data_IF_572575286891
#
_entry.id   IF_572575286891
#
_cell.length_a   1.000
_cell.length_b   1.000
_cell.length_c   1.000
_cell.angle_alpha   90.00
_cell.angle_beta   90.00
_cell.angle_gamma   90.00
#
_symmetry.space_group_name_H-M   'P 1'
#
loop_
_entity.id
_entity.type
_entity.pdbx_description
1 polymer ?
#
# COMPACT_ATOMS: atom_id res chain seq x y z
N UNK A 1 22.16 38.48 57.13
CA UNK A 1 23.33 38.34 55.86
C UNK A 1 23.30 37.57 55.83
N UNK A 2 22.72 36.72 54.34
CA UNK A 2 22.23 35.47 53.72
C UNK A 2 23.18 35.87 52.26
N UNK A 3 24.39 35.48 52.14
CA UNK A 3 24.53 35.68 50.19
C UNK A 3 24.12 34.98 49.57
N UNK A 4 23.43 35.45 48.53
CA UNK A 4 22.73 34.61 46.73
C UNK A 4 24.29 34.20 45.97
N UNK A 5 24.11 32.72 45.20
CA UNK A 5 25.53 32.57 44.55
C UNK A 5 25.02 33.04 42.88
N UNK A 6 25.98 33.48 42.65
CA UNK A 6 25.94 33.95 41.19
C UNK A 6 25.54 32.93 40.36
N UNK A 7 24.09 32.96 39.42
CA UNK A 7 24.11 32.08 38.37
C UNK A 7 25.59 32.20 37.06
N UNK A 8 26.26 31.51 36.76
CA UNK A 8 26.96 31.21 35.27
C UNK A 8 25.74 30.76 34.15
N UNK A 9 26.33 31.68 33.17
CA UNK A 9 25.74 31.56 31.96
C UNK A 9 26.47 30.64 31.07
N UNK A 10 26.17 29.63 31.65
CA UNK A 10 26.85 28.33 30.21
C UNK A 10 26.34 28.73 28.79
N UNK A 11 26.70 28.91 27.92
CA UNK A 11 27.13 29.40 26.84
C UNK A 11 26.90 28.05 25.52
N UNK A 12 25.45 27.45 25.93
CA UNK A 12 25.06 26.88 24.68
C UNK A 12 25.73 26.50 23.23
N UNK A 13 26.80 25.33 23.02
CA UNK A 13 27.08 25.67 21.55
C UNK A 13 25.64 24.98 20.91
N UNK A 14 25.33 25.26 19.97
CA UNK A 14 24.40 25.18 19.16
C UNK A 14 25.77 23.95 18.33
N UNK A 15 25.44 22.64 18.64
CA UNK A 15 26.14 21.59 17.88
C UNK A 15 24.84 21.63 16.07
N UNK A 16 25.39 22.41 15.44
CA UNK A 16 24.72 21.76 13.87
C UNK A 16 25.14 20.66 13.36
N UNK A 17 24.35 19.60 13.71
CA UNK A 17 24.01 18.07 13.00
C UNK A 17 24.11 18.55 11.28
N UNK A 18 25.12 18.66 11.31
CA UNK A 18 26.05 18.55 9.41
C UNK A 18 24.98 17.54 9.09
N UNK A 19 23.68 17.40 8.43
CA UNK A 19 23.40 16.72 7.54
C UNK A 19 24.24 16.13 6.50
N UNK A 20 24.69 15.02 6.52
CA UNK A 20 25.63 14.19 5.29
C UNK A 20 24.41 14.19 4.32
N UNK A 21 24.49 15.14 3.17
CA UNK A 21 24.00 14.79 1.95
C UNK A 21 24.36 13.97 1.44
N UNK A 22 23.52 12.63 1.39
CA UNK A 22 24.17 10.88 1.02
C UNK A 22 23.81 11.48 -0.45
N UNK A 23 24.20 10.84 -1.27
CA UNK A 23 24.57 10.97 -2.80
C UNK A 23 23.13 10.04 -3.27
N UNK A 24 22.95 9.96 -4.50
CA UNK A 24 21.75 9.52 -5.14
C UNK A 24 22.33 7.91 -4.83
N UNK A 25 23.62 7.94 -5.18
CA UNK A 25 23.93 6.29 -5.46
C UNK A 25 24.27 5.38 -4.39
N UNK A 26 24.78 6.92 -3.29
CA UNK A 26 24.74 6.20 -1.87
C UNK A 26 23.61 5.04 -0.88
N UNK A 27 22.06 6.21 -1.69
CA UNK A 27 21.34 6.09 -1.29
C UNK A 27 20.61 4.54 -1.75
N UNK A 28 20.82 4.29 -2.80
CA UNK A 28 20.66 3.06 -3.75
C UNK A 28 21.26 1.97 -2.94
N UNK A 29 22.61 2.15 -3.39
CA UNK A 29 23.91 1.44 -2.83
C UNK A 29 23.14 0.31 -0.59
N UNK A 30 22.73 1.37 -0.21
CA UNK A 30 22.09 0.92 1.30
C UNK A 30 20.94 0.57 0.88
N UNK A 31 19.99 1.27 0.52
CA UNK A 31 18.40 0.35 0.55
C UNK A 31 18.81 -1.52 -0.07
N UNK A 32 19.59 -1.92 -0.77
CA UNK A 32 19.88 -2.72 -1.88
C UNK A 32 20.84 -3.52 -0.93
N UNK A 33 21.47 -3.09 0.28
CA UNK A 33 22.13 -3.86 0.92
C UNK A 33 21.69 -4.33 2.24
N UNK A 34 20.33 -4.05 2.72
CA UNK A 34 19.57 -4.62 3.55
C UNK A 34 19.47 -6.21 3.36
N UNK A 35 19.84 -6.62 4.13
CA UNK A 35 19.62 -8.18 4.04
C UNK A 35 17.80 -8.48 3.72
N UNK A 36 17.60 -9.62 3.07
CA UNK A 36 16.36 -9.99 3.42
C UNK A 36 15.37 -10.21 4.91
N UNK A 37 14.14 -9.88 5.20
CA UNK A 37 13.85 -10.09 6.32
C UNK A 37 12.91 -11.78 6.11
N UNK A 38 12.97 -12.48 7.59
CA UNK A 38 11.92 -13.22 7.28
C UNK A 38 10.76 -12.72 8.16
N UNK A 39 9.68 -13.10 8.02
CA UNK A 39 8.70 -13.02 9.07
C UNK A 39 7.66 -13.92 9.29
N UNK A 40 8.11 -14.91 9.87
CA UNK A 40 6.73 -15.64 10.40
C UNK A 40 5.31 -15.81 10.48
N UNK A 41 4.46 -16.21 9.95
CA UNK A 41 3.45 -16.55 11.20
C UNK A 41 2.56 -17.57 10.95
N UNK A 42 0.76 -17.54 11.32
CA UNK A 42 0.22 -18.45 11.38
C UNK A 42 -1.23 -18.26 10.51
N UNK A 43 -1.33 -18.65 9.74
CA UNK A 43 -3.03 -18.58 8.88
C UNK A 43 -4.02 -18.92 9.94
N UNK A 44 -4.36 -18.10 11.10
CA UNK A 44 -5.44 -18.25 12.34
C UNK A 44 -6.67 -17.91 11.25
N UNK A 45 -7.82 -18.17 11.11
CA UNK A 45 -8.98 -17.88 10.32
C UNK A 45 -9.52 -16.51 10.60
N UNK A 46 -8.69 -16.09 12.23
CA UNK A 46 -9.88 -14.75 12.60
C UNK A 46 -9.45 -13.34 11.61
N UNK A 47 -8.02 -13.37 11.25
CA UNK A 47 -7.92 -12.00 10.17
C UNK A 47 -8.23 -11.88 9.18
N UNK A 48 -8.36 -13.05 7.97
CA UNK A 48 -9.24 -13.34 7.35
C UNK A 48 -10.80 -12.94 7.41
N UNK A 49 -11.37 -13.98 8.40
CA UNK A 49 -12.74 -13.59 8.39
C UNK A 49 -12.67 -12.34 9.13
N UNK A 50 -12.25 -11.15 9.61
CA UNK A 50 -12.70 -9.93 9.65
C UNK A 50 -12.74 -8.73 8.39
N UNK A 51 -11.73 -9.56 7.73
CA UNK A 51 -11.35 -8.32 6.53
C UNK A 51 -12.29 -8.76 5.86
N UNK A 52 -12.97 -10.32 5.36
CA UNK A 52 -14.50 -10.12 4.96
C UNK A 52 -15.43 -9.72 5.41
N UNK A 53 -15.64 -9.70 6.47
CA UNK A 53 -16.54 -8.62 7.02
C UNK A 53 -16.51 -7.30 6.41
N UNK A 54 -15.10 -6.89 7.25
CA UNK A 54 -15.17 -5.38 6.65
C UNK A 54 -15.23 -5.08 4.48
N UNK A 55 -14.39 -5.88 3.81
CA UNK A 55 -15.00 -5.85 2.65
C UNK A 55 -16.23 -5.97 1.98
N UNK A 56 -17.30 -6.85 2.79
CA UNK A 56 -18.52 -7.12 2.38
C UNK A 56 -19.45 -6.02 3.05
N UNK A 57 -19.03 -5.50 4.31
CA UNK A 57 -19.85 -4.25 4.44
C UNK A 57 -19.76 -3.30 3.09
N UNK A 58 -18.41 -3.00 2.89
CA UNK A 58 -18.13 -1.89 2.02
C UNK A 58 -19.02 -2.01 0.84
N UNK A 59 -19.15 -3.33 0.06
CA UNK A 59 -19.10 -3.88 -1.41
C UNK A 59 -20.92 -3.84 -1.01
N UNK A 60 -21.22 -4.47 -0.54
CA UNK A 60 -22.60 -4.96 -0.64
C UNK A 60 -23.37 -4.63 0.73
N UNK A 61 -23.44 -3.57 1.68
CA UNK A 61 -24.01 -3.21 2.27
C UNK A 61 -24.57 -4.47 3.54
N UNK A 62 -23.47 -5.63 3.67
CA UNK A 62 -24.64 -6.26 3.86
C UNK A 62 -24.26 -6.63 5.50
N UNK A 63 -25.76 -6.42 5.98
CA UNK A 63 -25.79 -6.80 7.43
C UNK A 63 -25.55 -8.13 8.05
N UNK A 64 -25.37 -9.12 7.53
CA UNK A 64 -25.24 -10.22 8.30
C UNK A 64 -23.74 -10.60 8.61
N UNK A 65 -22.98 -10.81 9.75
CA UNK A 65 -21.17 -10.86 9.55
C UNK A 65 -21.81 -12.42 8.85
N UNK A 66 -20.59 -12.47 8.14
CA UNK A 66 -19.96 -13.98 7.69
C UNK A 66 -19.98 -14.67 9.09
N UNK A 67 -20.14 -15.98 8.69
CA UNK A 67 -19.69 -17.19 9.72
C UNK A 67 -18.27 -17.61 9.04
N UNK A 68 -17.09 -18.29 10.29
CA UNK A 68 -16.06 -19.00 10.47
C UNK A 68 -16.59 -20.23 9.48
N UNK A 69 -16.18 -20.52 8.68
CA UNK A 69 -16.15 -21.61 7.98
C UNK A 69 -15.40 -22.63 8.51
N UNK A 70 -16.15 -24.28 8.67
CA UNK A 70 -15.35 -25.48 9.31
C UNK A 70 -15.97 -26.53 8.16
N UNK A 71 -14.63 -27.30 7.78
CA UNK A 71 -13.52 -27.64 7.99
C UNK A 71 -12.95 -25.88 7.42
N UNK A 72 -11.62 -25.48 7.83
CA UNK A 72 -11.01 -24.50 7.04
C UNK A 72 -11.25 -24.33 5.35
N UNK A 73 -11.10 -22.87 5.25
CA UNK A 73 -11.19 -22.47 3.88
C UNK A 73 -9.77 -22.07 3.62
N UNK A 74 -9.33 -22.83 2.12
CA UNK A 74 -8.08 -21.85 1.81
C UNK A 74 -7.84 -20.07 1.62
N UNK A 75 -6.93 -19.97 1.66
CA UNK A 75 -6.87 -18.38 1.99
C UNK A 75 -7.18 -17.68 1.07
N UNK A 76 -8.25 -16.25 1.07
CA UNK A 76 -9.15 -15.89 -0.04
C UNK A 76 -7.31 -14.77 -1.02
N UNK A 77 -7.55 -14.84 -2.21
CA UNK A 77 -6.77 -13.87 -2.80
C UNK A 77 -7.12 -12.62 -2.11
N UNK A 78 -5.59 -11.71 -2.01
CA UNK A 78 -5.70 -10.56 -1.42
C UNK A 78 -5.62 -10.80 0.31
N UNK A 79 -6.09 -11.60 1.02
CA UNK A 79 -6.12 -11.57 2.22
C UNK A 79 -4.94 -11.77 3.00
N UNK A 80 -3.67 -12.53 2.03
CA UNK A 80 -2.22 -12.40 2.53
C UNK A 80 -2.24 -10.97 2.94
N UNK A 81 -2.62 -9.88 2.56
CA UNK A 81 -2.16 -8.67 2.92
C UNK A 81 -2.52 -8.04 4.45
N UNK A 82 -3.13 -9.00 5.19
CA UNK A 82 -3.65 -9.07 6.89
C UNK A 82 -2.49 -9.83 7.31
N UNK A 83 -1.73 -10.51 6.76
CA UNK A 83 -0.82 -11.41 7.82
C UNK A 83 0.58 -11.00 7.45
N UNK A 84 1.83 -11.29 7.97
CA UNK A 84 2.93 -11.06 8.27
C UNK A 84 3.04 -9.84 8.12
N UNK A 85 2.39 -8.87 9.34
CA UNK A 85 2.90 -7.58 9.90
C UNK A 85 4.10 -6.87 9.87
N UNK A 86 4.18 -6.09 9.98
CA UNK A 86 5.57 -5.22 10.38
C UNK A 86 5.64 -5.53 12.18
N UNK A 87 6.98 -6.88 12.41
CA UNK A 87 6.83 -6.67 13.94
C UNK A 87 8.15 -5.84 14.61
N UNK A 88 7.54 -4.89 14.83
CA UNK A 88 8.14 -3.59 15.14
C UNK A 88 8.00 -2.63 16.34
N UNK A 89 8.13 -2.47 17.32
CA UNK A 89 7.43 -1.87 18.87
C UNK A 89 7.59 -0.99 18.18
N UNK A 90 6.21 0.33 17.89
CA UNK A 90 6.47 1.72 17.60
C UNK A 90 7.38 2.89 17.97
N UNK A 91 8.35 2.48 19.16
CA UNK A 91 9.26 3.49 19.50
C UNK A 91 10.43 3.10 17.91
N UNK A 92 10.11 1.87 17.35
CA UNK A 92 11.15 1.69 16.29
C UNK A 92 10.57 2.42 14.98
N UNK A 93 9.28 2.78 14.54
CA UNK A 93 8.95 3.00 13.42
C UNK A 93 9.58 4.21 12.77
N UNK A 94 9.59 4.69 11.65
CA UNK A 94 9.64 6.25 11.73
C UNK A 94 8.63 7.34 11.63
N UNK A 95 8.49 8.52 12.11
CA UNK A 95 7.90 9.82 12.76
C UNK A 95 6.20 9.64 11.53
N UNK A 96 5.78 8.61 10.57
CA UNK A 96 4.52 8.86 10.08
C UNK A 96 4.60 7.55 10.40
N UNK A 97 4.66 6.46 11.29
CA UNK A 97 4.03 5.40 11.94
C UNK A 97 4.60 3.95 11.06
N UNK A 98 5.89 4.19 9.83
CA UNK A 98 6.25 3.40 8.68
C UNK A 98 7.00 2.78 8.82
N UNK A 99 7.55 1.31 8.48
CA UNK A 99 8.74 0.93 8.30
C UNK A 99 9.97 1.64 8.36
N UNK A 100 11.11 1.31 8.93
CA UNK A 100 12.19 2.55 8.79
C UNK A 100 12.88 1.61 7.84
N UNK A 101 12.81 0.40 7.18
CA UNK A 101 13.98 -0.32 6.42
C UNK A 101 13.51 -0.20 4.96
N UNK A 102 12.56 0.33 4.40
CA UNK A 102 12.18 0.59 3.56
C UNK A 102 12.55 1.90 3.12
N UNK A 103 12.86 2.74 3.59
CA UNK A 103 13.02 4.11 3.54
C UNK A 103 14.62 4.48 3.55
N UNK A 104 14.27 5.77 2.46
CA UNK A 104 16.01 6.13 1.94
C UNK A 104 16.22 7.57 2.74
N UNK A 105 15.61 7.89 3.76
CA UNK A 105 15.35 8.63 4.85
C UNK A 105 15.79 10.60 3.91
N UNK A 106 16.01 11.00 4.91
CA UNK A 106 15.78 12.52 4.29
C UNK A 106 16.89 13.15 3.30
N UNK A 107 16.70 13.23 1.98
CA UNK A 107 15.07 14.27 2.49
C UNK A 107 13.72 13.26 1.75
N UNK A 108 13.84 12.74 1.34
CA UNK A 108 12.69 11.29 0.90
C UNK A 108 11.81 10.91 2.15
N UNK A 109 11.23 11.51 2.53
CA UNK A 109 10.41 11.63 3.63
C UNK A 109 8.96 10.84 3.85
N UNK A 110 8.39 11.61 2.34
CA UNK A 110 6.94 11.38 2.08
C UNK A 110 6.99 10.13 1.25
N UNK A 111 5.63 9.47 1.29
CA UNK A 111 5.72 8.05 0.84
C UNK A 111 4.18 7.30 -0.02
N UNK A 112 4.10 6.99 -1.20
CA UNK A 112 2.99 6.68 -1.61
C UNK A 112 3.20 5.01 -1.98
N UNK A 113 2.17 4.67 -2.42
CA UNK A 113 2.34 3.29 -2.56
C UNK A 113 1.79 3.57 -4.36
N UNK A 114 2.81 3.19 -5.27
CA UNK A 114 2.94 2.99 -6.51
C UNK A 114 2.40 2.17 -7.70
N UNK A 115 2.07 0.79 -6.53
CA UNK A 115 1.61 -0.55 -7.38
C UNK A 115 2.49 -1.42 -7.18
N UNK A 116 2.17 -2.47 -8.05
CA UNK A 116 3.22 -3.68 -7.98
C UNK A 116 2.30 -4.86 -8.70
N UNK A 117 2.87 -5.81 -8.16
CA UNK A 117 2.27 -7.17 -8.87
C UNK A 117 2.19 -8.11 -7.84
N UNK A 118 0.91 -9.25 -7.90
CA UNK A 118 1.09 -10.34 -7.11
C UNK A 118 0.91 -11.71 -7.90
N UNK A 119 0.98 -12.71 -8.22
CA UNK A 119 1.31 -14.19 -8.05
C UNK A 119 1.03 -15.10 -7.44
N UNK A 120 -0.19 -15.82 -7.49
CA UNK A 120 -0.84 -16.85 -6.79
C UNK A 120 -0.09 -18.01 -7.91
N UNK A 121 0.42 -19.32 -7.24
CA UNK A 121 0.94 -20.31 -7.61
C UNK A 121 0.37 -21.62 -6.64
N UNK A 122 0.01 -21.47 -6.23
CA UNK A 122 -1.06 -22.68 -4.69
C UNK A 122 -1.61 -22.53 -3.96
N UNK A 123 -2.62 -23.48 -4.05
CA UNK A 123 -3.94 -23.71 -3.05
C UNK A 123 -3.54 -24.15 -1.83
N UNK A 124 -2.38 -24.15 -1.18
CA UNK A 124 -2.02 -24.98 -0.04
C UNK A 124 -2.14 -24.44 1.46
N UNK A 125 -2.19 -22.80 1.07
CA UNK A 125 -2.39 -21.62 2.17
C UNK A 125 -3.71 -21.86 3.12
N UNK A 126 -3.87 -22.91 3.76
CA UNK A 126 -5.17 -23.00 4.47
C UNK A 126 -5.18 -22.30 5.92
N UNK A 127 -6.72 -21.74 5.95
CA UNK A 127 -6.90 -21.31 7.21
C UNK A 127 -7.28 -22.58 8.33
N UNK A 128 -6.27 -22.64 9.09
CA UNK A 128 -6.42 -23.72 10.12
C UNK A 128 -5.14 -23.73 11.08
N UNK A 129 -4.53 -22.33 10.97
CA UNK A 129 -3.31 -21.99 11.78
C UNK A 129 -2.01 -22.77 11.84
N UNK A 130 -1.85 -23.23 10.24
CA UNK A 130 -0.85 -23.39 9.84
C UNK A 130 0.69 -22.93 9.87
N UNK A 131 2.02 -22.66 10.37
CA UNK A 131 2.68 -22.36 10.29
C UNK A 131 2.90 -21.26 9.30
N UNK A 132 3.18 -20.72 8.68
CA UNK A 132 3.51 -19.47 7.48
C UNK A 132 4.79 -19.09 7.77
N UNK A 133 5.48 -18.53 6.63
CA UNK A 133 6.15 -17.15 6.25
C UNK A 133 6.28 -16.82 5.08
N UNK A 134 6.62 -15.13 5.56
CA UNK A 134 7.22 -14.27 4.69
C UNK A 134 9.08 -13.83 4.65
N UNK A 135 9.34 -13.65 3.08
CA UNK A 135 10.67 -13.56 2.57
C UNK A 135 10.50 -12.23 2.41
N UNK A 136 11.01 -11.33 2.96
CA UNK A 136 10.80 -9.70 2.07
C UNK A 136 12.27 -9.50 1.80
N UNK A 137 12.28 -8.47 0.53
CA UNK A 137 13.70 -8.29 0.09
C UNK A 137 13.43 -7.15 -0.92
N UNK A 138 14.12 -6.02 -0.79
CA UNK A 138 14.63 -4.79 -1.69
C UNK A 138 15.25 -5.61 -2.88
N UNK A 139 14.25 -5.50 -4.08
CA UNK A 139 15.23 -6.07 -5.34
C UNK A 139 16.09 -4.96 -6.11
N UNK A 140 14.48 -4.03 -6.11
CA UNK A 140 15.35 -3.00 -7.11
C UNK A 140 15.06 -1.37 -6.57
N UNK A 141 16.06 -0.41 -6.55
CA UNK A 141 15.72 0.91 -6.23
C UNK A 141 16.22 1.88 -7.11
N UNK A 142 15.24 2.50 -7.76
CA UNK A 142 15.69 3.72 -8.84
C UNK A 142 14.96 5.24 -8.53
N UNK A 143 16.48 6.01 -8.80
CA UNK A 143 15.92 7.59 -8.70
C UNK A 143 15.58 8.39 -10.25
N UNK A 144 14.51 9.02 -10.05
CA UNK A 144 13.81 9.34 -11.39
C UNK A 144 13.20 10.38 -11.03
N UNK A 145 13.70 11.56 -11.89
CA UNK A 145 13.09 12.85 -12.08
C UNK A 145 14.06 13.60 -12.43
N UNK A 146 13.76 15.44 -12.48
CA UNK A 146 15.29 16.06 -12.64
C UNK A 146 15.50 16.64 -11.19
N UNK A 147 16.58 17.24 -11.39
CA UNK A 147 17.03 17.17 -10.04
C UNK A 147 16.84 18.38 -9.21
N UNK A 148 16.78 18.10 -7.92
CA UNK A 148 15.75 18.92 -7.10
C UNK A 148 14.51 18.49 -6.86
N UNK A 149 13.63 17.58 -7.53
CA UNK A 149 12.45 16.65 -7.69
C UNK A 149 12.43 15.46 -7.90
N UNK A 150 13.53 14.47 -7.58
CA UNK A 150 13.86 13.45 -7.48
C UNK A 150 12.95 12.75 -6.90
N UNK A 151 12.67 11.21 -7.12
CA UNK A 151 11.64 10.27 -6.41
C UNK A 151 12.36 9.31 -6.48
N UNK A 152 12.43 8.47 -5.34
CA UNK A 152 13.32 7.19 -5.18
C UNK A 152 12.22 6.45 -5.12
N UNK A 153 12.24 4.96 -5.99
CA UNK A 153 11.21 4.26 -5.89
C UNK A 153 11.63 2.71 -5.64
N UNK A 154 11.09 2.16 -4.89
CA UNK A 154 11.73 0.77 -4.09
C UNK A 154 10.77 0.09 -4.33
N UNK A 155 11.36 -0.86 -5.16
CA UNK A 155 10.64 -2.41 -5.33
C UNK A 155 10.83 -3.37 -3.85
N UNK A 156 10.24 -3.96 -3.87
CA UNK A 156 10.59 -5.16 -2.67
C UNK A 156 9.23 -5.85 -2.80
N UNK A 157 10.24 -6.92 -2.65
CA UNK A 157 9.35 -8.42 -2.94
C UNK A 157 9.60 -9.11 -1.99
N UNK A 158 8.04 -9.72 -1.59
CA UNK A 158 7.47 -10.65 -0.56
C UNK A 158 7.12 -11.97 -1.58
N UNK A 159 7.85 -13.07 -0.65
CA UNK A 159 7.27 -14.38 -0.99
C UNK A 159 6.65 -15.01 0.23
N UNK A 160 5.72 -15.88 -0.30
CA UNK A 160 4.74 -16.00 0.86
C UNK A 160 4.77 -17.83 0.90
N UNK A 161 4.78 -18.75 1.59
CA UNK A 161 5.03 -20.15 1.65
C UNK A 161 4.48 -20.79 2.91
N UNK A 162 3.85 -21.58 3.02
CA UNK A 162 3.37 -22.38 4.35
C UNK A 162 5.11 -23.45 5.24
N UNK A 163 4.37 -23.59 6.07
CA UNK A 163 5.97 -23.64 6.97
C UNK A 163 6.85 -22.28 7.39
N UNK A 164 7.54 -22.83 8.52
CA UNK A 164 8.87 -21.63 8.71
C UNK A 164 9.83 -21.44 8.36
N UNK A 165 10.41 -22.77 7.28
CA UNK A 165 11.69 -22.91 6.71
C UNK A 165 11.55 -22.11 5.42
N UNK A 166 12.61 -21.27 5.15
CA UNK A 166 12.98 -20.49 3.91
C UNK A 166 14.34 -20.83 3.55
N UNK A 167 15.24 -21.41 3.86
CA UNK A 167 16.93 -22.09 3.39
C UNK A 167 16.46 -22.95 2.40
N UNK A 168 16.79 -23.01 1.29
CA UNK A 168 16.92 -24.14 -0.01
C UNK A 168 15.20 -23.67 -0.47
N UNK A 169 14.21 -22.90 -0.17
CA UNK A 169 13.24 -22.70 -0.61
C UNK A 169 13.30 -22.33 -2.17
N UNK A 170 12.67 -22.98 -3.03
CA UNK A 170 12.75 -22.50 -4.48
C UNK A 170 11.55 -22.42 -4.85
N UNK A 171 10.36 -22.84 -4.42
CA UNK A 171 8.56 -22.19 -4.80
C UNK A 171 7.90 -22.02 -3.53
N UNK A 172 6.97 -21.00 -3.92
CA UNK A 172 6.64 -20.28 -3.01
C UNK A 172 4.81 -19.87 -3.25
N UNK A 173 3.95 -20.17 -2.75
CA UNK A 173 2.51 -20.22 -2.81
C UNK A 173 1.64 -18.74 -3.54
N UNK A 174 2.26 -17.79 -2.96
CA UNK A 174 2.42 -16.17 -3.31
C UNK A 174 3.28 -15.40 -3.70
N UNK A 175 3.75 -14.76 -4.50
CA UNK A 175 4.98 -13.52 -4.75
C UNK A 175 4.13 -12.50 -5.11
N UNK A 176 5.03 -11.28 -4.33
CA UNK A 176 4.31 -9.96 -4.37
C UNK A 176 5.36 -9.28 -4.68
N UNK A 177 5.29 -7.82 -5.58
CA UNK A 177 6.13 -6.90 -6.12
C UNK A 177 5.00 -5.94 -5.23
N UNK A 178 5.89 -5.44 -4.04
CA UNK A 178 5.45 -3.84 -4.01
C UNK A 178 6.39 -2.62 -4.34
N UNK A 179 6.27 -1.55 -5.17
CA UNK A 179 6.73 -0.61 -5.69
C UNK A 179 6.23 1.04 -4.64
N UNK A 180 6.83 1.29 -3.74
CA UNK A 180 6.55 2.27 -2.67
C UNK A 180 7.74 3.86 -3.64
N UNK A 181 7.09 4.81 -3.41
CA UNK A 181 7.47 5.71 -4.33
C UNK A 181 7.64 7.06 -3.13
N UNK A 182 9.26 7.39 -2.82
CA UNK A 182 9.85 8.08 -1.73
C UNK A 182 9.54 9.56 -2.63
N UNK A 183 9.14 10.99 -1.71
CA UNK A 183 9.00 12.03 -2.24
C UNK A 183 10.29 12.72 -1.30
N UNK A 184 10.76 13.73 -2.11
CA UNK A 184 11.22 14.76 -1.26
C UNK A 184 10.54 15.82 -0.31
N UNK A 185 10.80 16.12 0.95
CA UNK A 185 10.12 17.09 1.96
C UNK A 185 10.10 18.18 1.32
N UNK A 186 9.05 19.07 0.86
CA UNK A 186 8.62 20.14 -0.10
C UNK A 186 9.68 21.58 0.81
N UNK A 187 10.55 22.06 0.61
CA UNK A 187 11.28 23.18 1.62
C UNK A 187 10.17 23.95 2.01
N UNK A 188 10.01 24.66 3.06
CA UNK A 188 9.33 25.92 3.35
C UNK A 188 10.11 26.88 3.36
N UNK A 189 9.33 27.65 1.60
CA UNK A 189 9.39 28.90 1.45
C UNK A 189 8.62 29.91 2.76
N UNK A 190 9.61 30.48 3.57
CA UNK A 190 8.99 30.89 4.89
C UNK A 190 7.84 32.12 4.73
N UNK A 191 7.33 32.14 3.68
CA UNK A 191 6.91 33.51 2.97
C UNK A 191 5.90 33.68 2.00
N UNK A 192 4.86 33.00 1.68
CA UNK A 192 3.76 32.24 0.75
C UNK A 192 2.51 32.35 1.42
N UNK A 193 1.30 33.05 1.37
CA UNK A 193 0.17 32.56 1.55
C UNK A 193 -0.70 31.57 1.12
N UNK A 194 0.86 30.24 0.59
CA UNK A 194 0.20 29.62 -1.02
C UNK A 194 -0.39 28.43 -0.08
N UNK A 195 -0.68 28.28 1.60
CA UNK A 195 -0.82 26.39 1.64
C UNK A 195 -2.66 26.83 1.10
N UNK A 196 -3.34 27.46 0.46
CA UNK A 196 -4.59 26.73 -0.06
C UNK A 196 -4.28 26.71 -1.60
N UNK A 197 -2.68 27.35 -2.22
CA UNK A 197 -2.83 26.84 -3.54
C UNK A 197 -1.88 25.90 -4.00
N UNK A 198 -1.07 25.07 -2.92
CA UNK A 198 -0.31 23.89 -2.65
C UNK A 198 -1.34 23.12 -2.94
N UNK A 199 -2.39 22.52 -2.24
CA UNK A 199 -3.38 21.52 -2.52
C UNK A 199 -3.89 21.88 -4.12
N UNK A 200 -4.06 22.78 -4.55
CA UNK A 200 -4.93 23.12 -6.06
C UNK A 200 -3.45 22.51 -6.88
N UNK A 201 -2.32 22.60 -6.47
CA UNK A 201 -1.12 22.66 -7.49
C UNK A 201 -0.70 21.34 -7.25
N UNK A 202 -0.87 20.42 -6.44
CA UNK A 202 -0.54 18.97 -7.00
C UNK A 202 -1.93 18.21 -7.13
N UNK A 203 -2.87 18.62 -6.66
CA UNK A 203 -4.61 17.97 -7.39
C UNK A 203 -4.20 18.73 -9.15
N UNK A 204 -3.72 19.97 -9.43
CA UNK A 204 -3.47 20.43 -10.87
C UNK A 204 -2.80 19.78 -11.46
N UNK A 205 -1.61 19.17 -11.55
CA UNK A 205 -0.58 18.40 -11.86
C UNK A 205 -1.19 17.06 -12.09
N UNK A 206 -1.66 16.12 -11.02
CA UNK A 206 -2.60 15.35 -10.94
C UNK A 206 -4.04 15.48 -11.74
N UNK A 207 -4.30 16.69 -11.57
CA UNK A 207 -5.39 16.99 -12.52
C UNK A 207 -5.91 16.79 -14.24
N UNK A 208 -4.24 17.12 -14.37
CA UNK A 208 -3.95 17.54 -15.90
C UNK A 208 -3.51 15.91 -16.75
N UNK A 209 -3.35 15.13 -15.72
CA UNK A 209 -2.49 13.83 -16.21
C UNK A 209 -3.99 12.73 -15.82
N UNK A 210 -4.65 12.88 -15.49
CA UNK A 210 -5.69 12.14 -15.15
C UNK A 210 -6.91 11.89 -15.60
N UNK A 211 -7.58 13.72 -15.42
CA UNK A 211 -8.79 13.95 -15.71
C UNK A 211 -9.62 13.35 -17.15
N UNK A 212 -8.22 12.81 -18.05
CA UNK A 212 -8.33 12.74 -19.83
C UNK A 212 -8.05 11.11 -19.74
N UNK A 213 -7.52 10.37 -18.69
CA UNK A 213 -7.35 8.33 -19.20
C UNK A 213 -8.54 8.22 -17.88
N UNK A 214 -10.00 8.31 -19.41
CA UNK A 214 -11.08 6.93 -18.79
C UNK A 214 -10.74 5.99 -20.15
N UNK A 215 -10.90 4.42 -19.13
CA UNK A 215 -10.85 3.26 -20.00
C UNK A 215 -11.58 4.10 -20.88
N UNK A 216 -10.80 2.72 -22.43
CA UNK A 216 -11.56 3.84 -23.75
C UNK A 216 -13.03 2.56 -24.01
N UNK A 217 -13.14 1.44 -22.74
CA UNK A 217 -14.08 0.47 -23.22
C UNK A 217 -14.68 0.44 -21.65
N UNK A 218 -16.32 -0.07 -22.25
CA UNK A 218 -16.95 0.30 -20.36
C UNK A 218 -16.89 -1.67 -20.19
N UNK A 219 -16.98 -0.89 -19.13
CA UNK A 219 -16.78 -2.31 -17.92
C UNK A 219 -18.02 -3.37 -18.20
N UNK A 220 -17.51 -4.68 -17.89
CA UNK A 220 -18.82 -6.03 -18.28
C UNK A 220 -19.25 -5.55 -16.72
N UNK A 221 -18.73 -5.29 -15.49
CA UNK A 221 -19.35 -4.80 -14.46
C UNK A 221 -18.69 -3.95 -14.05
N UNK A 222 -19.41 -3.21 -13.12
CA UNK A 222 -18.79 -2.05 -12.03
C UNK A 222 -19.95 -1.90 -10.81
N UNK A 223 -19.11 -1.99 -9.74
CA UNK A 223 -19.67 -1.32 -8.54
C UNK A 223 -18.99 -0.08 -7.57
N UNK A 224 -19.97 0.18 -6.79
CA UNK A 224 -19.70 2.23 -6.60
C UNK A 224 -19.72 1.36 -4.80
N UNK A 225 -18.67 2.25 -4.14
CA UNK A 225 -18.60 2.23 -2.97
C UNK A 225 -17.87 3.52 -2.40
N UNK A 226 -18.22 3.70 -0.95
CA UNK A 226 -17.83 4.98 -0.02
C UNK A 226 -16.81 4.39 0.90
N UNK A 227 -15.40 4.22 0.89
CA UNK A 227 -14.75 4.20 2.29
C UNK A 227 -15.33 5.28 2.90
N UNK A 228 -15.55 4.48 4.60
CA UNK A 228 -15.44 5.18 5.75
C UNK A 228 -14.07 5.33 6.65
N UNK A 229 -13.96 5.85 7.49
CA UNK A 229 -12.70 6.50 8.67
C UNK A 229 -12.81 4.86 9.15
N UNK A 230 -13.96 4.27 9.71
CA UNK A 230 -13.56 2.85 10.40
C UNK A 230 -13.25 1.83 9.55
N UNK A 231 -13.56 1.71 8.03
CA UNK A 231 -13.04 0.67 6.97
C UNK A 231 -11.48 0.99 7.02
N UNK A 232 -11.23 2.47 7.18
CA UNK A 232 -9.50 2.70 7.12
C UNK A 232 -9.30 1.80 8.70
N UNK A 233 -9.68 2.53 9.71
CA UNK A 233 -9.04 1.52 10.91
C UNK A 233 -9.09 0.33 11.06
N UNK A 234 -10.15 -0.26 10.31
CA UNK A 234 -10.26 -1.78 10.38
C UNK A 234 -8.85 -2.52 9.70
N UNK A 235 -9.14 -1.61 8.57
CA UNK A 235 -7.54 -2.63 7.27
C UNK A 235 -6.60 -2.11 8.03
N UNK A 236 -6.61 -0.63 8.96
CA UNK A 236 -4.85 -0.43 9.81
C UNK A 236 -4.62 -2.03 10.68
N UNK A 237 -5.67 -1.67 11.63
CA UNK A 237 -5.80 -2.70 12.54
C UNK A 237 -5.68 -4.28 12.63
N UNK A 238 -6.00 -4.52 11.43
CA UNK A 238 -5.54 -6.35 10.83
C UNK A 238 -4.59 -6.26 10.28
N UNK A 239 -3.65 -5.05 9.63
CA UNK A 239 -2.59 -5.29 8.50
C UNK A 239 -1.62 -4.71 9.55
N UNK A 240 -1.60 -4.01 11.09
CA UNK A 240 -1.02 -3.65 11.65
C UNK A 240 0.00 -2.23 11.22
N UNK A 241 -0.65 -1.79 10.00
CA UNK A 241 -0.18 -0.71 9.67
C UNK A 241 -0.42 0.61 10.55
N UNK A 242 0.69 1.42 11.14
CA UNK A 242 0.38 2.66 11.61
C UNK A 242 0.64 3.67 10.78
N UNK A 243 0.53 3.47 9.06
CA UNK A 243 0.98 4.82 9.05
C UNK A 243 -0.08 5.92 9.24
N UNK A 244 0.62 7.03 9.53
CA UNK A 244 -0.56 8.36 9.94
C UNK A 244 -1.37 8.84 9.15
N UNK A 245 -0.92 8.93 7.73
CA UNK A 245 -2.32 9.51 6.44
C UNK A 245 -3.49 8.65 6.39
N UNK A 246 -3.40 7.72 7.01
CA UNK A 246 -4.81 6.20 7.14
C UNK A 246 -5.72 6.88 8.61
N UNK A 247 -5.03 7.42 9.62
CA UNK A 247 -6.26 7.34 10.57
C UNK A 247 -5.91 8.81 11.07
N UNK A 248 -4.86 9.37 10.98
CA UNK A 248 -4.40 11.14 11.44
C UNK A 248 -5.12 12.21 10.64
N UNK A 249 -6.40 12.67 10.41
CA UNK A 249 -6.67 13.70 9.86
C UNK A 249 -6.13 15.17 9.48
N UNK A 250 -5.15 15.80 10.51
CA UNK A 250 -4.77 16.35 10.79
C UNK A 250 -3.10 16.24 10.42
N UNK A 251 -2.04 14.96 10.60
CA UNK A 251 -1.09 14.49 9.84
C UNK A 251 -1.39 14.68 8.34
N UNK A 252 -2.08 13.85 7.47
CA UNK A 252 -2.59 13.88 6.34
C UNK A 252 -3.09 14.80 5.95
N UNK A 253 -3.52 16.19 6.76
CA UNK A 253 -3.64 17.21 5.88
C UNK A 253 -2.69 18.43 6.01
N UNK A 254 -1.84 18.25 7.10
CA UNK A 254 -1.28 19.13 7.48
C UNK A 254 0.53 19.18 7.40
N UNK A 255 0.50 17.63 7.58
CA UNK A 255 2.28 17.08 7.23
C UNK A 255 2.30 16.71 6.06
N UNK A 256 1.50 16.06 4.84
CA UNK A 256 1.55 15.17 3.55
C UNK A 256 0.77 15.72 2.66
N UNK A 257 0.09 16.67 2.52
CA UNK A 257 -0.58 17.69 1.86
C UNK A 257 -1.80 17.21 1.28
N UNK A 258 -2.51 15.98 1.71
CA UNK A 258 -3.36 15.48 1.24
C UNK A 258 -4.58 16.11 2.08
N UNK A 259 -5.86 16.15 0.72
CA UNK A 259 -7.29 16.45 1.28
C UNK A 259 -7.79 16.16 2.29
N UNK A 260 -7.35 14.85 2.75
CA UNK A 260 -8.32 13.66 3.71
C UNK A 260 -7.54 12.72 3.92
N UNK A 261 -7.82 11.67 4.87
CA UNK A 261 -7.39 10.35 5.17
C UNK A 261 -7.35 9.83 3.85
N UNK A 262 -6.66 8.59 3.28
CA UNK A 262 -6.01 8.13 2.14
C UNK A 262 -6.93 6.97 2.31
N UNK A 263 -6.98 6.09 1.16
CA UNK A 263 -7.39 4.60 1.56
C UNK A 263 -6.08 3.92 1.11
N UNK A 264 -5.73 3.09 2.20
CA UNK A 264 -4.57 1.63 1.59
C UNK A 264 -4.90 1.51 0.44
N UNK A 265 -3.31 1.48 -0.40
CA UNK A 265 -3.39 0.81 -1.57
C UNK A 265 -3.57 -0.70 -1.64
N UNK A 266 -2.80 -1.60 -0.17
CA UNK A 266 -3.06 -2.73 -0.07
C UNK A 266 -4.22 -2.76 0.07
N UNK A 267 -5.50 -2.35 0.49
CA UNK A 267 -7.06 -2.44 0.55
C UNK A 267 -7.62 -1.98 -0.55
N UNK A 268 -7.26 -1.47 -1.61
CA UNK A 268 -7.77 -1.28 -3.13
C UNK A 268 -7.57 -2.44 -3.73
N UNK A 269 -6.11 -3.38 -3.31
CA UNK A 269 -5.67 -4.32 -4.18
C UNK A 269 -6.82 -5.70 -3.44
N UNK A 270 -6.79 -5.51 -2.14
CA UNK A 270 -7.89 -6.86 -1.64
C UNK A 270 -9.04 -6.52 -2.32
N UNK A 271 -9.74 -5.41 -2.11
CA UNK A 271 -11.09 -5.03 -3.05
C UNK A 271 -10.81 -5.69 -4.69
N UNK A 272 -10.18 -5.14 -5.61
CA UNK A 272 -10.16 -5.84 -6.80
C UNK A 272 -9.81 -7.22 -6.94
N UNK A 273 -8.85 -7.68 -5.86
CA UNK A 273 -9.07 -9.08 -6.33
C UNK A 273 -10.24 -9.88 -5.96
N UNK A 274 -10.86 -9.19 -4.87
CA UNK A 274 -12.56 -9.89 -4.45
C UNK A 274 -13.27 -9.64 -5.50
N UNK A 275 -13.67 -8.51 -6.16
CA UNK A 275 -14.33 -8.42 -7.12
C UNK A 275 -14.02 -9.07 -8.99
N UNK A 276 -12.56 -9.33 -8.85
CA UNK A 276 -12.11 -10.32 -9.90
C UNK A 276 -12.16 -11.53 -9.66
N UNK A 277 -12.47 -11.92 -8.56
CA UNK A 277 -12.65 -13.01 -8.15
C UNK A 277 -14.24 -13.38 -7.84
N UNK A 278 -15.26 -12.93 -7.92
CA UNK A 278 -16.59 -12.48 -8.26
C UNK A 278 -16.41 -12.78 -9.08
N UNK A 279 -16.52 -12.13 -10.14
CA UNK A 279 -16.81 -12.43 -11.48
C UNK A 279 -16.20 -13.13 -12.37
N UNK A 280 -15.14 -14.09 -12.10
CA UNK A 280 -14.16 -15.05 -12.75
C UNK A 280 -15.16 -16.47 -12.63
N UNK A 281 -15.74 -16.13 -11.10
CA UNK A 281 -16.25 -17.51 -10.83
C UNK A 281 -15.62 -18.61 -10.14
N UNK A 282 -15.99 -19.49 -9.81
CA UNK A 282 -15.37 -20.72 -9.38
C UNK A 282 -14.86 -21.71 -10.04
N UNK A 283 -15.44 -21.71 -11.34
CA UNK A 283 -14.48 -22.44 -12.08
C UNK A 283 -13.01 -22.12 -12.27
N UNK A 284 -12.46 -21.24 -12.44
CA UNK A 284 -11.25 -20.46 -12.96
C UNK A 284 -10.29 -19.53 -11.37
N UNK A 285 -9.28 -19.00 -11.66
CA UNK A 285 -8.83 -18.17 -10.55
C UNK A 285 -7.70 -17.26 -11.17
N UNK A 286 -7.91 -16.28 -10.15
CA UNK A 286 -6.14 -15.06 -10.81
C UNK A 286 -5.40 -15.79 -10.43
N UNK A 287 -4.48 -16.09 -11.68
CA UNK A 287 -3.35 -16.26 -11.37
C UNK A 287 -2.11 -15.10 -10.88
N UNK A 288 -2.32 -14.23 -12.01
CA UNK A 288 -1.46 -12.58 -11.67
C UNK A 288 -2.24 -11.36 -11.85
N UNK A 289 -1.84 -10.86 -10.81
CA UNK A 289 -2.26 -9.03 -11.39
C UNK A 289 -1.14 -8.69 -11.07
N UNK A 290 -1.07 -7.61 -12.10
CA UNK A 290 -0.17 -6.34 -12.53
C UNK A 290 -1.24 -4.96 -11.89
N UNK A 291 -0.42 -4.11 -11.25
CA UNK A 291 -1.33 -2.56 -11.08
C UNK A 291 -1.07 -1.45 -10.93
N UNK A 292 -1.44 -0.57 -11.30
CA UNK A 292 -0.41 0.91 -10.88
C UNK A 292 -1.66 2.01 -10.54
N UNK A 293 -1.03 2.54 -9.52
CA UNK A 293 -1.91 3.51 -8.95
C UNK A 293 -1.33 5.12 -9.50
N UNK A 294 -2.52 5.50 -9.87
CA UNK A 294 -2.01 7.15 -10.32
C UNK A 294 -2.37 7.73 -9.57
N UNK A 295 -3.46 7.73 -8.88
CA UNK A 295 -3.84 9.20 -8.25
C UNK A 295 -4.68 8.27 -6.84
N UNK A 296 -4.25 9.21 -5.55
CA UNK A 296 -4.78 8.92 -3.94
C UNK A 296 -6.52 9.00 -3.97
N UNK A 297 -7.13 7.93 -3.59
CA UNK A 297 -8.27 7.88 -3.01
C UNK A 297 -8.69 8.05 -1.63
N UNK A 298 -9.53 8.62 -1.83
CA UNK A 298 -9.92 9.43 -0.30
C UNK A 298 -11.25 8.81 0.34
N UNK A 299 -11.16 8.88 1.96
CA UNK A 299 -12.00 8.70 2.83
C UNK A 299 -13.58 9.64 2.78
N UNK A 300 -14.68 9.20 2.33
CA UNK A 300 -16.16 9.61 2.14
C UNK A 300 -16.01 10.10 0.80
N UNK A 301 -15.25 9.66 0.18
CA UNK A 301 -15.88 10.18 -1.44
C UNK A 301 -15.89 8.69 -2.43
N UNK A 302 -16.78 8.54 -3.13
CA UNK A 302 -17.47 7.89 -3.53
C UNK A 302 -16.16 7.07 -4.83
N UNK A 303 -16.19 6.20 -5.24
CA UNK A 303 -15.37 5.42 -6.13
C UNK A 303 -16.11 4.19 -6.42
N UNK A 304 -15.68 3.51 -7.78
CA UNK A 304 -16.25 2.62 -8.32
C UNK A 304 -14.97 1.53 -8.61
N UNK A 305 -15.05 0.35 -8.85
CA UNK A 305 -14.55 -0.63 -9.03
C UNK A 305 -15.32 -1.41 -10.24
N UNK A 306 -14.12 -1.23 -11.58
CA UNK A 306 -14.41 -1.79 -12.48
C UNK A 306 -13.97 -2.87 -12.87
N UNK A 307 -14.84 -4.05 -13.72
CA UNK A 307 -14.00 -5.38 -14.38
C UNK A 307 -14.28 -5.56 -15.54
N UNK A 308 -13.37 -5.69 -16.58
CA UNK A 308 -13.77 -6.09 -18.02
C UNK A 308 -13.46 -7.55 -18.36
N UNK A 309 -13.88 -8.76 -18.63
CA UNK A 309 -13.29 -9.58 -19.39
C UNK A 309 -12.53 -9.19 -21.07
N UNK A 310 -10.91 -9.09 -20.94
CA UNK A 310 -10.65 -8.74 -22.73
C UNK A 310 -11.31 -10.13 -23.75
N UNK A 311 -11.81 -9.18 -24.64
CA UNK A 311 -11.83 -10.60 -26.03
C UNK A 311 -10.47 -11.11 -26.50
N UNK A 312 -11.04 -12.94 -26.91
CA UNK A 312 -10.15 -12.80 -27.65
C UNK A 312 -9.27 -12.56 -28.78
N UNK A 313 -9.94 -11.52 -29.38
CA UNK A 313 -9.69 -10.96 -30.40
C UNK A 313 -8.86 -9.20 -30.02
N UNK A 314 -8.51 -9.27 -28.73
CA UNK A 314 -7.54 -8.34 -27.97
C UNK A 314 -6.74 -8.45 -27.70
N UNK A 315 -6.21 -9.78 -27.40
CA UNK A 315 -5.11 -10.33 -26.46
C UNK A 315 -5.44 -11.48 -26.07
N UNK A 316 -4.08 -11.98 -25.32
CA UNK A 316 -4.32 -13.48 -24.51
C UNK A 316 -5.52 -13.73 -23.93
N UNK A 317 -5.90 -14.89 -24.42
CA UNK A 317 -6.72 -16.07 -23.77
C UNK A 317 -7.02 -15.71 -21.85
N UNK A 318 -8.12 -15.50 -21.23
CA UNK A 318 -8.20 -15.47 -19.88
C UNK A 318 -7.60 -13.87 -19.10
N UNK A 319 -7.58 -13.06 -20.20
CA UNK A 319 -6.76 -11.12 -19.72
C UNK A 319 -8.25 -10.71 -19.02
N UNK A 320 -7.93 -10.42 -18.17
CA UNK A 320 -8.99 -9.24 -17.66
C UNK A 320 -8.46 -7.73 -16.80
N UNK A 321 -8.89 -6.82 -17.29
CA UNK A 321 -8.80 -5.45 -16.76
C UNK A 321 -9.66 -5.42 -15.48
N UNK A 322 -9.01 -4.59 -14.66
CA UNK A 322 -9.98 -4.22 -13.22
C UNK A 322 -8.90 -2.75 -13.37
N UNK A 323 -10.18 -1.96 -12.78
CA UNK A 323 -9.49 -0.39 -12.63
C UNK A 323 -10.65 0.12 -11.70
N UNK A 324 -10.05 1.44 -10.82
CA UNK A 324 -10.56 1.70 -9.68
C UNK A 324 -10.95 3.34 -10.00
N UNK A 325 -11.89 4.16 -10.30
CA UNK A 325 -12.32 5.69 -10.85
C UNK A 325 -12.60 5.95 -9.40
N UNK A 326 -12.27 7.16 -9.15
CA UNK A 326 -12.65 8.28 -8.56
C UNK A 326 -14.07 8.86 -8.52
N UNK A 327 -13.93 9.69 -7.47
CA UNK A 327 -15.67 10.49 -7.66
C UNK A 327 -16.16 11.21 -8.61
N UNK A 328 -15.01 12.07 -9.41
CA UNK A 328 -14.99 12.34 -10.79
C UNK A 328 -14.76 11.64 -12.09
N UNK A 329 -14.55 10.10 -12.03
CA UNK A 329 -14.89 9.04 -12.89
C UNK A 329 -13.36 9.15 -13.34
N UNK A 330 -12.60 10.01 -12.98
CA UNK A 330 -10.66 10.05 -13.23
C UNK A 330 -9.73 8.37 -12.68
N UNK A 331 -9.61 7.50 -13.64
CA UNK A 331 -8.68 6.47 -13.14
C UNK A 331 -8.14 6.60 -12.18
N UNK A 332 -7.84 6.28 -10.92
CA UNK A 332 -7.11 6.54 -9.73
C UNK A 332 -6.25 4.89 -9.67
N UNK A 333 -6.50 3.93 -10.27
CA UNK A 333 -5.96 2.41 -10.13
C UNK A 333 -6.40 1.98 -11.50
N UNK A 334 -5.35 1.29 -12.26
CA UNK A 334 -5.49 -0.14 -13.32
C UNK A 334 -4.79 -0.91 -13.23
N UNK A 335 -5.44 -2.02 -13.68
CA UNK A 335 -4.35 -3.43 -13.00
C UNK A 335 -5.34 -4.57 -14.73
N UNK A 336 -4.11 -5.36 -14.82
CA UNK A 336 -4.89 -6.34 -15.45
C UNK A 336 -4.24 -7.80 -14.96
N UNK A 337 -5.10 -8.43 -15.17
CA UNK A 337 -5.28 -9.63 -14.43
C UNK A 337 -5.16 -10.85 -14.98
N UNK A 338 -4.24 -12.04 -15.81
CA UNK A 338 -4.13 -13.22 -15.83
C UNK A 338 -5.05 -14.56 -15.01
N UNK A 339 -5.96 -15.53 -15.96
CA UNK A 339 -6.53 -15.53 -14.88
C UNK A 339 -6.83 -17.27 -15.97
N UNK A 340 -6.67 -18.21 -15.22
CA UNK A 340 -6.43 -19.75 -15.71
C UNK A 340 -7.81 -20.28 -14.71
N UNK A 341 -7.95 -21.71 -15.61
CA UNK A 341 -9.04 -22.56 -15.54
C UNK A 341 -8.27 -23.42 -14.01
N UNK A 342 -9.36 -23.78 -13.32
CA UNK A 342 -8.63 -24.56 -12.35
C UNK A 342 -9.12 -26.17 -12.32
#
# INVERSE_FOLDING_TARGET
MRSIPLFVRQSGRHLQRRYSTKTPSSIISALKAHPPKTIPDYLTPMPSHLLTTTINDLLYHSHSSPTISLPPQNLPQGHHLVYFPIQLPPSRLIPDGADPDHSPGTPYTRRVWAGGEVTFRGEDMKLDARPVVCREKIEDVALRGREGEEKVFVDIWRKYGTGHEVEGRDEWDIEERRTLVFMREEKESASSPTRLLRCKFVACIQKSIIDDVQDPHPPTYSISLKPSPIHLFHFSALSFNAHSIHFDPQFAREVDGHRSLLVHGPFTLALMLRILNDQVGSSASVHKLSYRNYAPLYVNESMSINVRKVSKNEGVDGRWDVWIEGPEGGMAVKGTAEVVNK
#
